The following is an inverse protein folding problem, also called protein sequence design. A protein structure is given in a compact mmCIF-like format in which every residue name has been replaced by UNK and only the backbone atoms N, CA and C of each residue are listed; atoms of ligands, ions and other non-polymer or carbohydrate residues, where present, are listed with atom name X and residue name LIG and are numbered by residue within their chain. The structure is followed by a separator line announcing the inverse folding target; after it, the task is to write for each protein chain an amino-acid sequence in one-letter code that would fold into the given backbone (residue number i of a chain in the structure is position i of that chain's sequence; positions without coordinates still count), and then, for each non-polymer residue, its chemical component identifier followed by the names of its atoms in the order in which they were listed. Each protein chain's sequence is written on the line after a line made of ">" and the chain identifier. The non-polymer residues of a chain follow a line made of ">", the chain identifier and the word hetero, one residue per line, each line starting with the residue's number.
data_IF_623200182737
#
_entry.id   IF_623200182737
#
_cell.length_a   1.000
_cell.length_b   1.000
_cell.length_c   1.000
_cell.angle_alpha   90.00
_cell.angle_beta   90.00
_cell.angle_gamma   90.00
#
_symmetry.space_group_name_H-M   'P 1'
#
loop_
_entity.id
_entity.type
_entity.pdbx_description
1 polymer ?
#
# COMPACT_ATOMS: atom_id res chain seq x y z
N UNK A 1 1.70 -10.26 -20.25
CA UNK A 1 3.07 -9.80 -20.25
C UNK A 1 3.16 -9.38 -18.76
N UNK A 2 3.88 -10.52 -18.00
CA UNK A 2 3.88 -10.72 -16.68
C UNK A 2 5.20 -9.49 -16.07
N UNK A 3 4.21 -9.21 -14.93
CA UNK A 3 4.92 -7.97 -14.06
C UNK A 3 5.33 -8.60 -12.88
N UNK A 4 6.55 -7.73 -12.17
CA UNK A 4 7.38 -7.81 -11.05
C UNK A 4 6.20 -7.49 -9.90
N UNK A 5 5.35 -6.59 -10.12
CA UNK A 5 4.13 -6.09 -9.05
C UNK A 5 2.96 -5.16 -9.86
N UNK A 6 2.14 -4.99 -9.04
CA UNK A 6 1.09 -3.84 -9.21
C UNK A 6 0.89 -3.16 -8.66
N UNK A 7 1.00 -1.43 -9.03
CA UNK A 7 0.78 -0.72 -8.47
C UNK A 7 -0.95 0.60 -8.16
N UNK A 8 -1.39 0.74 -7.69
CA UNK A 8 -2.31 1.27 -7.60
C UNK A 8 -2.04 2.79 -7.16
N UNK A 9 -2.29 3.89 -8.26
CA UNK A 9 -2.48 5.34 -7.86
C UNK A 9 -3.96 5.73 -7.52
N UNK A 10 -4.48 5.46 -5.87
CA UNK A 10 -5.41 5.62 -5.43
C UNK A 10 -6.38 7.32 -4.66
N UNK A 11 -6.94 7.87 -5.69
CA UNK A 11 -7.48 8.66 -5.12
C UNK A 11 -8.68 9.24 -4.35
N UNK A 12 -8.73 9.08 -2.81
CA UNK A 12 -10.14 9.65 -2.31
C UNK A 12 -10.47 10.64 -1.97
N UNK A 13 -12.00 11.01 -2.26
CA UNK A 13 -12.36 12.35 -2.09
C UNK A 13 -13.55 12.13 -1.47
N UNK A 14 -13.90 13.25 -0.34
CA UNK A 14 -14.96 13.49 0.25
C UNK A 14 -15.11 12.56 1.40
N UNK A 15 -13.89 12.25 1.98
CA UNK A 15 -13.45 11.49 3.22
C UNK A 15 -13.95 12.20 4.88
N UNK A 16 -13.71 11.38 5.22
CA UNK A 16 -14.01 12.13 6.88
C UNK A 16 -12.90 12.69 7.23
N UNK A 17 -12.90 14.10 7.59
CA UNK A 17 -11.61 14.99 7.79
C UNK A 17 -10.90 14.17 9.04
N UNK A 18 -12.04 14.25 9.87
CA UNK A 18 -11.33 14.26 11.27
C UNK A 18 -10.83 12.43 11.30
N UNK A 19 -10.71 11.83 10.37
CA UNK A 19 -10.25 10.64 10.05
C UNK A 19 -8.60 10.87 9.10
N UNK A 20 -8.80 11.96 8.56
CA UNK A 20 -7.70 12.27 7.85
C UNK A 20 -6.60 13.37 8.56
N UNK A 21 -6.94 13.69 9.39
CA UNK A 21 -6.04 14.33 10.87
C UNK A 21 -5.53 13.43 12.09
N UNK A 22 -6.19 12.82 11.75
CA UNK A 22 -6.27 11.44 12.96
C UNK A 22 -4.46 10.78 12.79
N UNK A 23 -3.41 11.01 13.23
CA UNK A 23 -1.95 9.79 12.58
C UNK A 23 -2.47 8.62 13.24
N UNK A 24 -2.88 8.86 14.14
CA UNK A 24 -2.65 7.05 15.05
C UNK A 24 -4.24 6.12 13.93
N UNK A 25 -5.23 6.84 13.81
CA UNK A 25 -6.14 5.76 13.22
C UNK A 25 -5.18 6.07 11.72
N UNK A 26 -5.00 6.97 10.91
CA UNK A 26 -3.96 6.92 9.96
C UNK A 26 -3.25 5.84 9.85
N UNK A 27 -2.39 5.76 11.04
CA UNK A 27 -1.61 4.39 11.34
C UNK A 27 -1.94 3.05 10.92
N UNK A 28 -3.17 3.08 12.05
CA UNK A 28 -3.75 1.88 12.05
C UNK A 28 -4.71 1.42 10.82
N UNK A 29 -5.31 2.16 10.30
CA UNK A 29 -6.15 2.22 9.17
C UNK A 29 -5.48 1.73 7.51
N UNK A 30 -4.15 1.86 7.40
CA UNK A 30 -3.33 1.66 6.45
C UNK A 30 -2.26 0.71 6.91
N UNK A 31 -2.48 0.08 8.26
CA UNK A 31 -1.68 -0.92 8.40
C UNK A 31 -2.79 -2.33 8.59
N UNK A 32 -3.73 -1.86 8.83
CA UNK A 32 -4.62 -2.87 8.56
C UNK A 32 -5.43 -2.93 7.19
N UNK A 33 -5.00 -2.38 6.25
CA UNK A 33 -5.05 -2.37 4.63
C UNK A 33 -4.29 -3.41 3.84
N UNK A 34 -2.82 -3.06 4.87
CA UNK A 34 -1.51 -3.68 4.19
C UNK A 34 -1.52 -5.56 4.68
N UNK A 35 -2.45 -5.42 5.64
CA UNK A 35 -2.44 -6.82 6.41
C UNK A 35 -3.54 -7.87 5.31
N UNK A 36 -4.84 -6.85 5.45
CA UNK A 36 -5.77 -7.07 4.17
C UNK A 36 -5.34 -7.81 2.84
N UNK A 37 -4.62 -7.05 2.35
CA UNK A 37 -3.83 -7.70 0.91
C UNK A 37 -3.15 -8.78 0.93
N UNK A 38 -2.93 -9.32 2.27
CA UNK A 38 -1.90 -9.78 2.39
C UNK A 38 -0.20 -9.96 2.97
N UNK A 39 0.42 -8.46 3.00
CA UNK A 39 1.26 -8.11 2.77
C UNK A 39 2.23 -8.54 3.98
N UNK A 40 3.71 -8.85 3.80
CA UNK A 40 3.70 -8.69 5.23
C UNK A 40 4.41 -7.38 5.42
N UNK A 41 4.89 -6.69 6.83
CA UNK A 41 4.92 -5.68 6.91
C UNK A 41 6.12 -5.88 7.47
N UNK A 42 7.17 -4.76 6.71
CA UNK A 42 8.80 -4.63 7.66
C UNK A 42 8.51 -3.54 8.44
N UNK A 43 8.05 -2.44 8.06
CA UNK A 43 8.79 -1.07 8.78
C UNK A 43 7.34 -0.05 8.64
N UNK A 44 6.79 0.87 9.41
CA UNK A 44 5.40 1.86 9.64
C UNK A 44 6.35 3.04 9.86
N UNK A 45 5.69 3.81 9.56
CA UNK A 45 6.22 5.11 9.55
C UNK A 45 5.63 6.20 8.84
N UNK A 46 4.69 7.24 9.58
CA UNK A 46 4.04 8.08 9.62
C UNK A 46 4.40 9.43 10.62
N UNK A 47 3.69 10.61 10.12
CA UNK A 47 4.27 12.08 10.53
C UNK A 47 2.90 12.89 10.51
N UNK A 48 2.25 13.63 11.39
CA UNK A 48 1.58 14.27 11.88
C UNK A 48 1.70 16.22 11.41
N UNK A 49 1.81 16.78 10.42
CA UNK A 49 1.76 17.93 10.16
C UNK A 49 1.22 18.68 11.06
N UNK A 50 1.58 19.80 11.38
CA UNK A 50 1.04 21.20 11.91
C UNK A 50 0.33 22.38 10.70
N UNK A 51 -0.47 22.53 11.00
CA UNK A 51 -1.72 22.21 11.70
C UNK A 51 -2.60 21.38 11.56
N UNK A 52 -2.27 20.81 10.13
CA UNK A 52 -3.53 19.25 9.62
C UNK A 52 -2.28 18.58 9.06
N UNK A 53 -3.11 17.34 8.62
CA UNK A 53 -2.88 16.25 7.79
C UNK A 53 -1.54 15.79 8.31
N UNK A 54 -1.75 14.34 7.41
CA UNK A 54 -0.73 13.21 7.75
C UNK A 54 -0.09 12.87 6.65
N UNK A 55 1.35 12.37 6.71
CA UNK A 55 1.83 11.79 6.00
C UNK A 55 2.60 10.62 6.34
N UNK A 56 2.31 9.08 5.56
CA UNK A 56 2.87 7.98 6.37
C UNK A 56 3.07 7.13 5.33
N UNK A 57 3.95 5.87 5.24
CA UNK A 57 4.40 4.63 4.48
C UNK A 57 4.61 3.70 5.54
N UNK A 58 4.02 2.31 4.79
CA UNK A 58 4.62 1.20 5.17
C UNK A 58 5.27 0.48 4.33
N UNK A 59 6.69 -0.20 4.65
CA UNK A 59 7.38 -1.26 3.82
C UNK A 59 6.91 -2.15 3.77
N UNK A 60 6.46 -2.62 3.04
CA UNK A 60 6.70 -4.15 2.59
C UNK A 60 7.27 -5.03 2.06
N UNK A 61 7.60 -6.15 2.30
CA UNK A 61 8.21 -7.05 1.50
C UNK A 61 8.59 -6.74 0.16
N UNK A 62 9.71 -6.35 -0.82
CA UNK A 62 9.81 -5.96 -1.84
C UNK A 62 8.95 -5.17 -2.48
N UNK A 63 7.84 -3.82 -1.71
CA UNK A 63 6.74 -2.69 -2.07
C UNK A 63 6.76 -1.92 -0.68
N UNK A 64 5.60 -1.24 -1.36
CA UNK A 64 5.34 -0.52 0.00
C UNK A 64 3.54 0.24 -0.56
N UNK A 65 3.31 0.47 0.88
CA UNK A 65 1.44 1.09 0.84
C UNK A 65 2.29 2.59 1.34
N UNK A 66 1.83 3.75 0.94
CA UNK A 66 1.91 5.31 1.18
C UNK A 66 0.62 5.85 0.84
N UNK A 67 0.48 6.92 2.24
CA UNK A 67 -0.87 7.82 2.29
C UNK A 67 -0.21 9.53 2.18
N UNK A 68 -0.63 10.46 1.73
CA UNK A 68 -0.79 11.42 2.23
C UNK A 68 -2.47 12.10 1.98
N UNK A 69 -2.55 13.02 3.42
CA UNK A 69 -3.85 13.56 3.31
C UNK A 69 -3.90 15.02 3.82
N UNK A 70 -5.15 15.60 2.95
CA UNK A 70 -5.30 16.90 3.30
C UNK A 70 -6.83 16.95 3.80
N UNK A 71 -7.17 17.00 5.16
CA UNK A 71 -8.11 16.85 5.64
C UNK A 71 -9.36 18.79 5.25
N UNK A 72 -8.75 19.30 4.90
CA UNK A 72 -9.41 20.59 4.89
C UNK A 72 -9.61 20.38 3.12
N UNK A 73 -9.35 19.54 2.61
CA UNK A 73 -10.41 18.90 1.05
C UNK A 73 -10.80 17.89 0.91
N UNK A 74 -10.56 17.40 2.33
CA UNK A 74 -11.54 15.84 2.18
C UNK A 74 -11.16 14.82 1.49
N UNK A 75 -9.81 15.08 1.12
CA UNK A 75 -8.83 14.44 0.29
C UNK A 75 -7.81 13.62 1.32
N UNK A 76 -7.20 12.21 0.36
CA UNK A 76 -6.55 11.25 0.49
C UNK A 76 -6.12 10.95 -0.87
N UNK A 77 -4.54 10.90 -0.65
CA UNK A 77 -3.48 10.00 -1.85
C UNK A 77 -3.34 9.19 -1.28
N UNK A 78 -3.68 7.90 -1.79
CA UNK A 78 -2.81 6.57 -1.62
C UNK A 78 -2.08 5.56 -2.60
N UNK A 79 -0.82 5.72 -2.39
CA UNK A 79 -0.41 4.41 -3.28
C UNK A 79 -0.40 3.34 -2.51
N UNK A 80 -1.14 2.04 -3.32
CA UNK A 80 -0.91 0.27 -2.63
C UNK A 80 0.32 -0.06 -3.40
N UNK A 81 1.24 -0.42 -3.58
CA UNK A 81 2.51 -1.00 -4.53
C UNK A 81 2.40 -2.11 -4.00
N UNK A 82 2.23 -3.47 -4.26
CA UNK A 82 2.95 -4.95 -3.90
C UNK A 82 3.12 -5.55 -5.02
N UNK A 83 4.02 -6.36 -4.72
CA UNK A 83 4.84 -7.78 -5.87
C UNK A 83 4.14 -8.87 -5.22
N UNK A 84 4.36 -9.97 -6.74
CA UNK A 84 3.65 -11.14 -6.55
C UNK A 84 2.49 -11.43 -6.79
N UNK A 85 2.02 -12.69 -7.06
CA UNK A 85 0.96 -12.91 -7.52
C UNK A 85 -0.16 -13.83 -6.62
N UNK A 86 0.14 -13.61 -5.04
CA UNK A 86 -0.60 -14.03 -4.05
C UNK A 86 -1.32 -13.00 -3.43
N UNK A 87 -0.55 -11.78 -3.82
CA UNK A 87 -1.52 -10.49 -3.08
C UNK A 87 -2.25 -9.88 -4.09
N UNK A 88 -3.36 -10.12 -3.16
CA UNK A 88 -4.68 -8.56 -3.85
C UNK A 88 -4.83 -7.15 -3.31
N UNK A 89 -3.56 -6.31 -3.83
CA UNK A 89 -3.85 -4.93 -3.69
C UNK A 89 -5.36 -4.04 -3.37
N UNK A 90 -6.16 -4.79 -4.21
CA UNK A 90 -7.66 -4.05 -4.30
C UNK A 90 -8.02 -4.67 -2.90
N UNK A 91 -7.77 -5.71 -1.91
CA UNK A 91 -8.21 -5.79 -0.62
C UNK A 91 -8.07 -4.21 -0.02
N UNK A 92 -6.56 -4.26 0.32
CA UNK A 92 -6.16 -2.93 0.59
C UNK A 92 -7.08 -1.53 0.64
N UNK A 93 -7.04 -1.41 -1.19
CA UNK A 93 -7.93 0.03 -1.78
C UNK A 93 -9.51 -0.25 -1.04
N UNK A 94 -10.02 -1.42 -0.95
CA UNK A 94 -11.51 -1.56 -0.73
C UNK A 94 -11.83 -1.29 0.89
N UNK A 95 -10.93 -1.57 1.52
CA UNK A 95 -10.43 -1.10 3.35
C UNK A 95 -9.97 0.38 3.76
N UNK A 96 -9.08 0.76 2.68
CA UNK A 96 -8.96 2.16 2.80
C UNK A 96 -10.14 3.59 2.49
N UNK A 97 -10.62 3.02 1.26
CA UNK A 97 -11.94 3.41 0.72
C UNK A 97 -13.29 3.43 1.84
N UNK A 98 -13.48 2.37 2.41
CA UNK A 98 -14.68 1.94 3.99
C UNK A 98 -13.95 2.89 4.74
N UNK A 99 -12.95 2.84 5.19
CA UNK A 99 -12.10 3.15 6.34
C UNK A 99 -11.96 4.88 6.54
N UNK A 100 -11.61 5.30 5.37
CA UNK A 100 -11.54 6.67 5.49
C UNK A 100 -13.13 7.21 5.19
N UNK A 101 -14.33 6.67 4.80
CA UNK A 101 -15.56 6.90 4.21
C UNK A 101 -15.14 7.73 3.15
N UNK A 102 -14.94 7.42 2.11
CA UNK A 102 -14.50 8.11 1.57
C UNK A 102 -16.12 7.85 0.24
N UNK A 103 -16.15 9.02 -0.36
CA UNK A 103 -17.25 9.59 -0.79
C UNK A 103 -17.51 8.85 -2.85
N UNK A 104 -16.01 9.18 -3.20
CA UNK A 104 -15.91 8.91 -4.16
C UNK A 104 -14.10 8.68 -4.31
N UNK A 105 -13.65 7.58 -5.48
CA UNK A 105 -12.48 7.26 -5.39
C UNK A 105 -11.90 6.63 -6.93
N UNK A 106 -10.73 7.00 -7.57
CA UNK A 106 -9.97 6.52 -8.39
C UNK A 106 -8.81 5.67 -8.28
N UNK A 107 -8.91 5.15 -9.33
CA UNK A 107 -7.70 4.01 -9.08
C UNK A 107 -7.34 4.11 -10.85
N UNK A 108 -5.46 4.57 -10.70
CA UNK A 108 -4.93 4.21 -11.57
C UNK A 108 -3.82 3.01 -11.29
N UNK A 109 -4.27 1.72 -12.42
CA UNK A 109 -2.77 0.81 -11.92
C UNK A 109 -2.20 0.87 -13.01
N UNK A 110 -0.88 0.52 -12.33
CA UNK A 110 0.66 0.19 -12.99
C UNK A 110 1.12 -0.82 -13.11
N UNK A 111 1.40 -1.51 -13.66
CA UNK A 111 2.38 -2.66 -13.82
C UNK A 111 3.87 -2.26 -13.64
N UNK A 112 4.36 -3.07 -12.89
CA UNK A 112 5.78 -2.74 -12.44
C UNK A 112 6.58 -3.22 -12.76
N UNK A 113 7.46 -3.26 -13.61
CA UNK A 113 8.69 -4.16 -13.60
C UNK A 113 8.06 -5.24 -14.99
N UNK A 114 7.64 -5.16 -15.81
CA UNK A 114 7.38 -5.53 -17.11
C UNK A 114 7.93 -6.32 -17.31
N UNK A 115 8.18 -7.89 -17.58
CA UNK A 115 9.41 -8.70 -18.09
C UNK A 115 9.09 -8.81 -19.47
N UNK A 116 10.29 -8.11 -19.86
CA UNK A 116 10.57 -7.81 -21.75
C UNK A 116 11.05 -9.44 -22.08
N UNK A 117 11.94 -10.25 -21.37
CA UNK A 117 12.49 -11.16 -22.13
C UNK A 117 11.88 -12.92 -21.55
N UNK A 118 11.76 -13.51 -21.79
CA UNK A 118 11.57 -15.02 -21.10
C UNK A 118 12.55 -15.40 -20.58
N UNK A 119 13.70 -14.82 -20.58
CA UNK A 119 15.07 -15.63 -20.02
C UNK A 119 14.72 -15.60 -18.51
N UNK A 120 13.60 -14.64 -17.74
CA UNK A 120 13.69 -14.47 -16.62
C UNK A 120 11.99 -14.71 -16.18
N UNK A 121 12.39 -16.05 -15.27
CA UNK A 121 11.34 -16.72 -14.27
C UNK A 121 10.88 -16.26 -13.98
N UNK A 122 9.45 -16.45 -13.49
CA UNK A 122 8.92 -15.69 -12.44
C UNK A 122 9.30 -15.48 -11.00
N UNK A 123 9.68 -14.09 -10.42
CA UNK A 123 10.56 -14.23 -9.70
C UNK A 123 9.84 -15.27 -7.96
N UNK A 124 10.43 -15.85 -7.76
CA UNK A 124 10.10 -16.60 -6.61
C UNK A 124 10.39 -15.44 -5.31
N UNK A 125 9.04 -15.06 -4.69
CA UNK A 125 9.18 -13.76 -3.42
C UNK A 125 10.46 -14.05 -3.01
N UNK A 126 11.18 -12.93 -2.34
CA UNK A 126 12.30 -12.93 -1.71
C UNK A 126 12.50 -13.39 -0.13
N UNK A 127 11.25 -13.62 -0.15
CA UNK A 127 10.95 -14.25 1.32
C UNK A 127 11.26 -15.98 1.29
N UNK A 128 10.83 -16.02 0.27
CA UNK A 128 11.04 -17.74 -0.35
C UNK A 128 12.34 -18.24 -0.39
N UNK A 129 13.55 -16.69 -0.72
CA UNK A 129 15.38 -17.09 -0.78
C UNK A 129 15.48 -17.16 0.64
N UNK A 130 14.65 -16.38 1.66
CA UNK A 130 15.53 -15.71 3.39
C UNK A 130 15.33 -17.30 3.58
N UNK A 131 14.03 -17.85 3.79
CA UNK A 131 14.16 -19.26 4.10
C UNK A 131 15.03 -20.30 3.99
N UNK A 132 15.37 -20.08 2.64
CA UNK A 132 16.11 -21.61 2.46
C UNK A 132 17.88 -21.29 2.31
N UNK A 133 17.86 -19.90 2.69
CA UNK A 133 19.65 -19.95 3.78
C UNK A 133 19.65 -19.78 4.67
N UNK A 134 19.03 -20.67 5.52
CA UNK A 134 19.19 -20.71 7.22
C UNK A 134 19.05 -22.34 7.68
N UNK A 135 19.03 -22.95 6.33
CA UNK A 135 19.02 -24.38 7.02
C UNK A 135 20.77 -25.41 7.07
N UNK A 136 21.57 -24.14 7.16
CA UNK A 136 22.90 -24.59 6.47
C UNK A 136 23.38 -24.30 7.76
N UNK A 137 23.44 -24.43 9.12
CA UNK A 137 24.30 -24.63 9.85
C UNK A 137 24.38 -25.98 10.73
#
# INVERSE_FOLDING_TARGET
>A
MEALGRHLLLELYDCNPEALDDVDEITNTMTQAALASGATILKIEFHKFAPIGVSGMIIIAESHLSIHTWPEYKYAACDVFTCGDKIDPYLAVDYLVSRLDAKSSSIIEMKRGILRDQKYQPLKHKQDIEQEGTTGV
#
